data_IF_812508022340
#
_entry.id   IF_812508022340
#
_cell.length_a   1.000
_cell.length_b   1.000
_cell.length_c   1.000
_cell.angle_alpha   90.00
_cell.angle_beta   90.00
_cell.angle_gamma   90.00
#
_symmetry.space_group_name_H-M   'P 1'
#
loop_
_entity.id
_entity.type
_entity.pdbx_description
1 polymer ?
#
# COMPACT_ATOMS: atom_id res chain seq x y z
N UNK A 1 0.57 43.99 -4.70
CA UNK A 1 -0.07 43.39 -4.16
C UNK A 1 0.26 42.09 -4.17
N UNK A 2 0.93 41.44 -2.69
CA UNK A 2 1.64 40.21 -3.03
C UNK A 2 0.41 39.15 -2.58
N UNK A 3 0.92 38.16 -3.93
CA UNK A 3 -0.03 36.73 -4.05
C UNK A 3 0.28 35.85 -2.87
N UNK A 4 -0.59 35.74 -1.79
CA UNK A 4 -0.71 34.45 -0.66
C UNK A 4 -0.89 33.39 -1.44
N UNK A 5 0.57 32.72 -1.59
CA UNK A 5 0.87 31.25 -1.91
C UNK A 5 -0.32 30.53 -0.47
N UNK A 6 -1.29 29.72 -0.94
CA UNK A 6 -2.57 29.17 0.19
C UNK A 6 -1.85 27.68 -0.32
N UNK A 7 -1.07 28.02 1.19
CA UNK A 7 -0.30 26.31 1.17
C UNK A 7 -1.19 24.78 1.28
N UNK A 8 -1.83 24.42 0.05
CA UNK A 8 -3.23 23.47 0.29
C UNK A 8 -2.19 22.45 0.96
N UNK A 9 -2.37 22.06 2.31
CA UNK A 9 -2.37 21.12 3.04
C UNK A 9 -3.16 20.23 2.04
N UNK A 10 -2.49 19.20 1.66
CA UNK A 10 -3.84 18.26 1.25
C UNK A 10 -3.59 16.96 2.13
N UNK A 11 -4.38 16.81 2.79
CA UNK A 11 -4.84 15.85 3.89
C UNK A 11 -4.93 15.13 2.86
N UNK A 12 -3.84 13.92 2.68
CA UNK A 12 -3.70 12.95 1.88
C UNK A 12 -4.60 11.62 2.38
N UNK A 13 -5.56 11.81 2.84
CA UNK A 13 -6.74 10.63 3.32
C UNK A 13 -6.97 9.23 2.12
N UNK A 14 -5.98 8.48 2.65
CA UNK A 14 -5.76 7.44 2.12
C UNK A 14 -6.96 6.06 2.49
N UNK A 15 -7.67 5.72 1.60
CA UNK A 15 -9.15 5.09 1.66
C UNK A 15 -8.30 3.87 2.08
N UNK A 16 -8.99 3.69 3.57
CA UNK A 16 -8.48 1.91 3.36
C UNK A 16 -9.34 0.88 2.39
N UNK A 17 -8.99 0.56 1.83
CA UNK A 17 -9.56 -0.53 1.07
C UNK A 17 -9.80 -2.10 1.98
N UNK A 18 -11.26 -1.40 2.53
CA UNK A 18 -11.93 -3.07 3.24
C UNK A 18 -12.90 -3.69 2.47
N UNK A 19 -13.03 -3.70 1.56
CA UNK A 19 -14.17 -4.07 0.49
C UNK A 19 -12.74 -5.56 -0.52
N UNK A 20 -11.51 -5.07 -0.87
CA UNK A 20 -10.71 -5.45 -1.44
C UNK A 20 -10.59 -7.18 -1.46
N UNK A 21 -10.90 -7.74 -2.97
CA UNK A 21 -10.31 -9.31 -2.40
C UNK A 21 -9.37 -9.48 -3.46
N UNK A 22 -8.02 -9.34 -2.81
CA UNK A 22 -6.95 -9.67 -3.51
C UNK A 22 -6.87 -10.99 -4.79
N UNK A 23 -7.64 -12.14 -4.67
CA UNK A 23 -7.90 -12.79 -5.86
C UNK A 23 -8.15 -11.91 -7.25
N UNK A 24 -8.99 -10.92 -7.01
CA UNK A 24 -9.47 -10.24 -8.24
C UNK A 24 -8.84 -9.36 -9.05
N UNK A 25 -7.28 -9.59 -8.50
CA UNK A 25 -6.10 -8.80 -9.18
C UNK A 25 -5.00 -9.56 -9.17
N UNK A 26 -4.75 -10.66 -8.35
CA UNK A 26 -3.30 -11.49 -8.18
C UNK A 26 -3.96 -12.76 -8.72
N UNK A 27 -4.01 -13.61 -9.65
CA UNK A 27 -4.33 -14.85 -10.11
C UNK A 27 -3.44 -15.87 -9.67
N UNK A 28 -1.97 -15.63 -9.07
CA UNK A 28 -1.46 -16.33 -9.48
C UNK A 28 -0.62 -16.46 -8.33
N UNK A 29 -0.40 -17.99 -7.21
CA UNK A 29 0.48 -17.79 -6.38
C UNK A 29 2.25 -18.12 -6.62
N UNK A 30 2.86 -17.01 -6.45
CA UNK A 30 4.40 -16.82 -6.59
C UNK A 30 4.70 -18.21 -6.16
N UNK A 31 5.72 -18.52 -7.07
CA UNK A 31 6.66 -19.70 -7.47
C UNK A 31 8.11 -19.44 -7.51
N UNK A 32 8.74 -20.18 -7.49
CA UNK A 32 10.27 -19.76 -8.23
C UNK A 32 10.58 -19.92 -9.66
N UNK A 33 9.33 -19.74 -10.50
CA UNK A 33 9.73 -19.74 -11.91
C UNK A 33 8.75 -18.54 -12.64
N UNK A 34 7.70 -17.92 -11.95
CA UNK A 34 6.84 -16.84 -12.20
C UNK A 34 6.54 -15.76 -12.00
N UNK A 35 8.01 -15.50 -10.83
CA UNK A 35 8.10 -13.86 -10.23
C UNK A 35 7.84 -12.83 -11.12
N UNK A 36 8.76 -12.86 -12.23
CA UNK A 36 8.08 -11.40 -13.00
C UNK A 36 7.14 -11.84 -12.92
N UNK A 37 5.91 -12.57 -13.52
CA UNK A 37 4.84 -12.23 -14.30
C UNK A 37 3.48 -12.06 -12.66
N UNK A 38 4.18 -12.54 -11.57
CA UNK A 38 3.73 -12.55 -10.25
C UNK A 38 3.90 -10.99 -9.60
N UNK A 39 4.87 -10.47 -10.15
CA UNK A 39 5.71 -9.20 -9.60
C UNK A 39 4.82 -8.06 -10.45
N UNK A 40 4.61 -8.38 -11.48
CA UNK A 40 3.44 -7.20 -12.67
C UNK A 40 2.31 -7.45 -11.91
N UNK A 41 1.43 -8.50 -11.64
CA UNK A 41 0.17 -8.19 -11.05
C UNK A 41 -0.31 -7.57 -9.83
N UNK A 42 1.24 -8.13 -8.67
CA UNK A 42 1.18 -7.06 -7.11
C UNK A 42 1.76 -5.52 -7.81
N UNK A 43 2.23 -5.16 -8.48
CA UNK A 43 2.48 -3.74 -8.80
C UNK A 43 1.60 -3.45 -9.12
N UNK A 44 0.31 -3.97 -10.17
CA UNK A 44 -0.86 -3.39 -10.51
C UNK A 44 -1.98 -3.12 -9.81
N UNK A 45 -1.80 -4.06 -8.46
CA UNK A 45 -2.14 -4.04 -7.72
C UNK A 45 -1.95 -2.47 -6.39
N UNK A 46 -1.21 -2.78 -6.46
CA UNK A 46 -0.26 -1.22 -5.46
C UNK A 46 -0.77 -0.18 -6.24
N UNK A 47 -0.17 0.10 -7.68
CA UNK A 47 -1.13 1.08 -8.75
C UNK A 47 -2.12 1.62 -8.71
N UNK A 48 -3.06 0.57 -8.74
CA UNK A 48 -4.81 0.89 -8.22
C UNK A 48 -5.08 1.81 -7.17
N UNK A 49 -4.39 0.97 -5.90
CA UNK A 49 -4.71 1.90 -5.14
C UNK A 49 -4.05 3.29 -4.71
N UNK A 50 -3.67 3.93 -5.40
CA UNK A 50 -2.67 5.32 -4.99
C UNK A 50 -1.68 4.64 -3.66
N UNK A 51 -1.16 3.37 -3.62
CA UNK A 51 -0.56 2.63 -2.63
C UNK A 51 1.25 2.97 -2.76
N UNK A 52 1.36 3.54 -3.33
CA UNK A 52 2.89 3.57 -3.88
C UNK A 52 3.81 5.08 -3.71
N UNK A 53 2.71 6.04 -3.60
CA UNK A 53 3.52 7.38 -3.21
C UNK A 53 3.02 8.09 -2.20
N UNK A 54 3.60 7.33 -0.95
CA UNK A 54 3.30 8.52 0.55
C UNK A 54 4.23 9.67 0.91
N UNK A 55 3.74 10.46 0.10
CA UNK A 55 5.34 11.86 0.29
C UNK A 55 5.56 12.20 1.68
N UNK A 56 6.11 11.73 2.58
CA UNK A 56 6.19 12.24 3.52
C UNK A 56 6.71 13.31 4.15
N UNK A 57 5.27 14.02 4.31
CA UNK A 57 4.79 15.24 5.15
C UNK A 57 6.01 15.42 6.23
N UNK A 58 7.08 15.96 6.23
CA UNK A 58 7.69 15.91 7.64
C UNK A 58 7.50 17.07 8.72
N UNK A 59 6.47 17.38 9.16
CA UNK A 59 5.86 18.05 9.71
C UNK A 59 6.25 17.75 10.98
N UNK A 60 7.33 18.00 11.25
CA UNK A 60 7.29 17.72 13.41
C UNK A 60 6.03 18.52 14.10
N UNK A 61 4.92 17.73 14.30
CA UNK A 61 4.09 18.70 14.92
C UNK A 61 3.88 17.15 15.87
N UNK A 62 2.84 17.83 17.39
CA UNK A 62 3.12 17.24 18.85
C UNK A 62 2.25 15.86 18.74
N UNK A 63 2.72 14.79 19.75
CA UNK A 63 1.73 13.65 19.98
C UNK A 63 0.55 13.59 20.16
N UNK A 64 -0.20 14.20 19.14
CA UNK A 64 -1.78 13.87 18.72
C UNK A 64 -1.10 12.56 17.40
N UNK A 65 -1.61 11.92 17.82
CA UNK A 65 -1.88 10.59 16.69
C UNK A 65 -1.52 10.84 15.26
N UNK A 66 -0.74 10.74 14.60
CA UNK A 66 -1.27 11.13 13.67
C UNK A 66 -1.94 10.18 12.68
N UNK A 67 -3.30 11.46 12.34
CA UNK A 67 -4.07 9.89 11.75
C UNK A 67 -3.86 9.12 10.70
N UNK A 68 -2.85 9.84 9.88
CA UNK A 68 -2.24 9.76 8.72
C UNK A 68 -1.24 8.57 8.64
N UNK A 69 -0.32 8.58 10.53
CA UNK A 69 0.86 7.10 10.21
C UNK A 69 -0.30 6.27 10.54
N UNK A 70 -1.72 6.45 11.28
CA UNK A 70 -2.26 5.33 11.82
C UNK A 70 -3.17 4.92 10.54
N UNK A 71 -3.52 5.27 9.51
CA UNK A 71 -3.74 4.60 8.64
C UNK A 71 -2.56 4.07 7.60
N UNK A 72 -1.72 5.06 7.70
CA UNK A 72 -0.38 4.42 6.90
C UNK A 72 -0.44 2.95 6.92
N UNK A 73 0.22 2.71 8.83
CA UNK A 73 0.01 1.57 9.82
C UNK A 73 -0.59 0.20 9.20
N UNK A 74 -1.78 0.80 8.68
CA UNK A 74 -3.33 0.02 8.42
C UNK A 74 -3.09 -0.35 7.17
N UNK A 75 -2.45 0.59 6.09
CA UNK A 75 -2.75 -0.10 4.93
C UNK A 75 -1.01 -0.57 4.51
N UNK A 76 -0.19 -0.64 5.20
CA UNK A 76 1.10 -1.42 5.07
C UNK A 76 1.26 -2.60 5.83
N UNK A 77 0.31 -3.23 6.59
CA UNK A 77 -0.33 -4.53 7.48
C UNK A 77 -1.44 -5.33 6.09
N UNK A 78 -2.06 -4.21 5.81
CA UNK A 78 -3.13 -4.80 4.41
C UNK A 78 -1.93 -5.58 3.32
N UNK A 79 -1.26 -4.82 2.78
CA UNK A 79 0.07 -4.85 1.40
C UNK A 79 0.52 -6.00 1.87
N UNK A 80 0.89 -6.09 3.39
CA UNK A 80 2.12 -7.69 4.11
C UNK A 80 0.99 -9.01 3.58
N UNK A 81 -0.02 -8.11 4.39
CA UNK A 81 -1.34 -9.43 4.17
C UNK A 81 -1.83 -10.04 2.60
N UNK A 82 -1.58 -9.49 2.13
CA UNK A 82 -2.24 -9.62 0.61
C UNK A 82 -0.36 -9.93 0.14
N UNK A 83 0.60 -9.70 0.22
CA UNK A 83 1.90 -10.21 -0.66
C UNK A 83 1.91 -11.64 -0.03
N UNK A 84 1.61 -11.76 1.45
CA UNK A 84 1.64 -13.06 1.78
C UNK A 84 0.58 -14.30 1.44
N UNK A 85 -0.58 -13.64 1.39
CA UNK A 85 -1.48 -14.55 0.52
C UNK A 85 -1.77 -15.11 -0.52
N UNK A 86 -0.31 -14.20 -1.45
CA UNK A 86 -0.05 -14.74 -2.76
C UNK A 86 0.75 -15.58 -3.41
N UNK A 87 1.61 -16.17 -1.71
CA UNK A 87 2.97 -17.02 -1.94
C UNK A 87 2.24 -18.49 -1.79
N UNK A 88 3.09 -19.12 -2.45
CA UNK A 88 3.04 -20.47 -2.59
C UNK A 88 3.49 -21.46 -1.31
N UNK A 89 2.47 -22.35 -0.55
CA UNK A 89 3.72 -23.43 0.13
C UNK A 89 4.99 -23.68 0.25
N UNK A 90 5.66 -23.50 -0.93
CA UNK A 90 7.23 -23.99 -1.38
C UNK A 90 8.08 -22.28 -1.00
N UNK A 91 7.48 -21.41 -1.39
CA UNK A 91 8.21 -20.51 -1.46
C UNK A 91 7.81 -19.90 0.54
N UNK A 92 6.95 -20.43 1.20
CA UNK A 92 7.10 -19.99 2.63
C UNK A 92 7.66 -21.46 3.22
N UNK A 93 8.48 -22.14 2.48
CA UNK A 93 9.28 -23.50 3.34
C UNK A 93 7.95 -24.16 4.22
N UNK A 94 6.64 -24.42 3.87
CA UNK A 94 6.18 -25.25 3.83
C UNK A 94 5.33 -26.36 3.33
N UNK A 95 6.22 -26.57 2.07
CA UNK A 95 6.27 -27.66 1.69
C UNK A 95 7.53 -28.92 1.66
#
# INVERSE_FOLDING_TARGET
MALVSSKTTSTVSFPYPSTLNISNFVSLKLTQNNYMLWKTQISGLIESQDMGEAEASTTKQDYVMNYDYTMWRRLDRLLRGWIVGTLSEEVLGLA
#
